data_IF_144120455490
#
_entry.id   IF_144120455490
#
_cell.length_a   1.000
_cell.length_b   1.000
_cell.length_c   1.000
_cell.angle_alpha   90.00
_cell.angle_beta   90.00
_cell.angle_gamma   90.00
#
_symmetry.space_group_name_H-M   'P 1'
#
loop_
_entity.id
_entity.type
_entity.pdbx_description
1 polymer ?
#
# COMPACT_ATOMS: atom_id res chain seq x y z
N UNK A 1 47.18 17.91 -62.09
CA UNK A 1 47.81 16.44 -61.23
C UNK A 1 46.32 16.17 -60.19
N UNK A 2 45.78 15.67 -60.19
CA UNK A 2 45.02 14.23 -60.27
C UNK A 2 45.09 13.32 -59.43
N UNK A 3 44.50 13.45 -58.13
CA UNK A 3 43.53 11.97 -57.71
C UNK A 3 43.11 12.30 -56.18
N UNK A 4 41.74 12.40 -56.27
CA UNK A 4 41.23 11.42 -55.40
C UNK A 4 41.33 10.73 -54.46
N UNK A 5 41.24 10.55 -53.50
CA UNK A 5 39.94 9.80 -52.84
C UNK A 5 39.96 8.52 -51.83
N UNK A 6 39.29 8.08 -51.20
CA UNK A 6 38.89 7.66 -50.69
C UNK A 6 39.47 6.57 -49.39
N UNK A 7 38.01 6.70 -48.05
CA UNK A 7 38.38 5.57 -47.01
C UNK A 7 37.95 3.67 -47.88
N UNK A 8 38.46 2.95 -47.39
CA UNK A 8 37.96 1.90 -47.52
C UNK A 8 37.13 1.41 -45.90
N UNK A 9 35.63 0.98 -45.81
CA UNK A 9 35.46 0.15 -44.76
C UNK A 9 35.87 -1.27 -45.82
N UNK A 10 36.17 -2.16 -44.51
CA UNK A 10 36.94 -3.69 -44.94
C UNK A 10 36.37 -4.42 -43.84
N UNK A 11 35.29 -5.53 -43.76
CA UNK A 11 35.53 -6.84 -42.68
C UNK A 11 36.80 -7.65 -43.07
N UNK A 12 36.77 -8.00 -41.49
CA UNK A 12 36.66 -10.12 -41.73
C UNK A 12 37.39 -10.57 -40.27
N UNK A 13 36.45 -11.12 -39.94
CA UNK A 13 37.14 -12.07 -38.77
C UNK A 13 38.49 -13.11 -38.64
N UNK A 14 38.44 -13.34 -37.66
CA UNK A 14 38.85 -14.78 -37.34
C UNK A 14 38.61 -14.97 -35.19
N UNK A 15 37.96 -15.88 -34.85
CA UNK A 15 38.02 -17.91 -35.06
C UNK A 15 38.40 -18.33 -34.31
N UNK A 16 37.82 -19.38 -33.87
CA UNK A 16 38.50 -20.64 -32.89
C UNK A 16 38.10 -20.01 -31.27
N UNK A 17 36.55 -20.85 -30.67
CA UNK A 17 36.19 -22.26 -30.44
C UNK A 17 37.19 -23.29 -30.11
N UNK A 18 36.75 -23.78 -28.57
CA UNK A 18 36.87 -25.09 -28.46
C UNK A 18 36.53 -25.00 -26.83
N UNK A 19 35.66 -26.05 -26.17
CA UNK A 19 35.07 -27.10 -25.89
C UNK A 19 34.01 -27.38 -25.20
N UNK A 20 33.28 -28.11 -24.98
CA UNK A 20 32.45 -28.27 -23.91
C UNK A 20 32.76 -29.31 -22.99
N UNK A 21 32.19 -29.06 -21.94
CA UNK A 21 32.70 -30.09 -20.31
C UNK A 21 31.26 -29.89 -19.70
N UNK A 22 30.78 -31.31 -19.28
CA UNK A 22 30.02 -31.85 -18.27
C UNK A 22 29.11 -30.80 -17.20
N UNK A 23 27.59 -30.81 -17.57
CA UNK A 23 26.35 -30.81 -16.83
C UNK A 23 26.70 -32.32 -16.38
N UNK A 24 26.70 -32.07 -14.65
CA UNK A 24 25.90 -33.14 -13.63
C UNK A 24 25.88 -32.63 -11.75
N UNK A 25 25.60 -31.31 -12.19
CA UNK A 25 24.70 -30.71 -11.08
C UNK A 25 24.05 -30.64 -10.82
N UNK A 26 23.11 -31.60 -10.04
CA UNK A 26 21.49 -31.73 -9.89
C UNK A 26 20.85 -30.62 -8.93
N UNK A 27 21.12 -29.27 -9.39
CA UNK A 27 20.22 -28.36 -8.58
C UNK A 27 19.04 -29.01 -8.34
N UNK A 28 18.76 -29.31 -7.07
CA UNK A 28 17.11 -29.57 -7.07
C UNK A 28 16.50 -27.82 -7.17
N UNK A 29 15.63 -27.47 -8.38
CA UNK A 29 15.23 -26.78 -8.69
C UNK A 29 13.51 -26.87 -7.69
N UNK A 30 13.89 -25.80 -6.51
CA UNK A 30 12.86 -25.42 -5.70
C UNK A 30 13.03 -23.60 -6.05
N UNK A 31 12.12 -23.87 -6.71
CA UNK A 31 11.45 -22.43 -7.26
C UNK A 31 11.77 -20.93 -6.73
N UNK A 32 12.34 -20.58 -7.77
CA UNK A 32 12.36 -18.95 -7.72
C UNK A 32 10.56 -18.64 -7.28
N UNK A 33 10.63 -17.53 -6.39
CA UNK A 33 9.60 -16.90 -5.66
C UNK A 33 9.79 -16.15 -7.26
N UNK A 34 8.63 -15.84 -8.10
CA UNK A 34 8.34 -14.62 -8.82
C UNK A 34 9.49 -13.90 -9.10
N UNK A 35 10.03 -14.56 -10.44
CA UNK A 35 11.53 -14.25 -11.08
C UNK A 35 12.22 -12.42 -11.11
N UNK A 36 10.77 -11.69 -11.35
CA UNK A 36 10.84 -10.50 -11.80
C UNK A 36 11.17 -9.36 -10.10
N UNK A 37 10.54 -9.84 -9.42
CA UNK A 37 10.42 -8.90 -8.43
C UNK A 37 11.28 -9.10 -6.62
N UNK A 38 11.04 -10.48 -6.66
CA UNK A 38 11.17 -10.52 -5.14
C UNK A 38 12.08 -12.02 -5.27
N UNK A 39 12.85 -12.53 -4.39
CA UNK A 39 13.95 -13.42 -4.23
C UNK A 39 14.14 -13.47 -2.60
N UNK A 40 14.27 -15.01 -2.28
CA UNK A 40 14.72 -15.26 -1.26
C UNK A 40 16.00 -14.96 -0.95
N UNK A 41 16.96 -14.42 0.59
CA UNK A 41 18.24 -14.12 0.61
C UNK A 41 18.67 -14.89 1.33
N UNK A 42 18.49 -15.84 2.35
CA UNK A 42 19.30 -16.86 3.12
C UNK A 42 18.22 -18.44 3.47
N UNK A 43 17.30 -18.03 3.71
CA UNK A 43 16.55 -19.24 3.74
C UNK A 43 15.10 -19.13 3.20
N UNK A 44 15.18 -19.98 1.82
CA UNK A 44 14.00 -19.82 1.45
C UNK A 44 12.81 -20.12 1.58
N UNK A 45 12.60 -21.11 2.69
CA UNK A 45 11.36 -22.06 2.67
C UNK A 45 10.17 -21.17 3.77
N UNK A 46 11.14 -20.38 4.81
CA UNK A 46 9.99 -19.56 5.60
C UNK A 46 9.92 -18.37 4.97
N UNK A 47 10.70 -17.67 4.55
CA UNK A 47 10.29 -16.20 3.59
C UNK A 47 9.16 -16.64 2.32
N UNK A 48 9.42 -17.09 1.86
CA UNK A 48 8.05 -18.14 0.74
C UNK A 48 7.25 -18.09 1.55
N UNK A 49 7.18 -18.86 2.65
CA UNK A 49 5.52 -19.35 2.75
C UNK A 49 4.99 -18.27 3.74
N UNK A 50 5.60 -17.19 4.07
CA UNK A 50 5.34 -15.69 4.84
C UNK A 50 4.74 -15.14 3.69
N UNK A 51 5.57 -14.76 2.62
CA UNK A 51 5.07 -14.44 1.34
C UNK A 51 4.24 -14.74 0.35
N UNK A 52 3.78 -15.74 0.45
CA UNK A 52 3.00 -16.40 -0.12
C UNK A 52 1.42 -16.47 0.88
N UNK A 53 1.61 -16.47 2.53
CA UNK A 53 0.58 -15.97 3.39
C UNK A 53 0.23 -14.49 3.48
N UNK A 54 0.81 -13.96 2.43
CA UNK A 54 0.53 -12.13 2.50
C UNK A 54 -0.35 -12.26 1.22
N UNK A 55 -0.40 -13.20 0.39
CA UNK A 55 -1.20 -13.31 -0.54
C UNK A 55 -0.44 -13.14 -2.06
N UNK A 56 1.15 -13.31 -2.09
CA UNK A 56 2.15 -13.18 -3.05
C UNK A 56 2.14 -11.67 -3.42
N UNK A 57 2.68 -11.95 -4.56
CA UNK A 57 3.10 -10.74 -5.77
C UNK A 57 1.84 -9.59 -5.68
N UNK A 58 0.71 -9.85 -6.10
CA UNK A 58 -0.66 -9.33 -5.94
C UNK A 58 -0.75 -8.55 -4.90
N UNK A 59 -0.58 -8.92 -3.78
CA UNK A 59 -1.02 -8.40 -2.39
C UNK A 59 0.46 -7.31 -2.09
N UNK A 60 1.17 -7.87 -2.34
CA UNK A 60 2.50 -6.72 -1.76
C UNK A 60 2.66 -5.72 -2.71
N UNK A 61 1.99 -5.84 -4.42
CA UNK A 61 2.41 -4.77 -5.10
C UNK A 61 1.13 -3.88 -4.43
N UNK A 62 -0.31 -4.10 -4.17
CA UNK A 62 -1.19 -3.49 -3.24
C UNK A 62 -0.73 -2.80 -2.15
N UNK A 63 -0.24 -3.43 -1.08
CA UNK A 63 0.62 -2.50 -0.24
C UNK A 63 1.99 -1.63 -0.85
N UNK A 64 2.32 -1.82 -1.09
CA UNK A 64 3.51 -0.69 -1.92
C UNK A 64 2.51 0.29 -2.47
N UNK A 65 1.79 0.16 -3.45
CA UNK A 65 0.53 1.13 -4.27
C UNK A 65 0.20 2.18 -2.78
N UNK A 66 -0.35 1.27 -2.06
CA UNK A 66 -0.87 2.19 -0.45
C UNK A 66 -0.26 2.85 -0.37
N UNK A 67 0.81 2.26 0.30
CA UNK A 67 1.81 2.96 0.89
C UNK A 67 2.40 4.37 -0.06
N UNK A 68 2.71 4.18 -1.20
CA UNK A 68 3.53 5.23 -2.14
C UNK A 68 2.02 6.33 -2.07
N UNK A 69 0.83 6.02 -2.40
CA UNK A 69 -0.31 7.07 -2.56
C UNK A 69 -0.26 7.74 -0.98
N UNK A 70 -0.44 7.15 -0.38
CA UNK A 70 -0.86 7.91 0.99
C UNK A 70 0.29 8.14 2.02
N UNK A 71 1.33 7.50 1.94
CA UNK A 71 2.38 7.76 3.07
C UNK A 71 3.73 7.79 2.55
N UNK A 72 4.16 7.62 1.46
CA UNK A 72 5.50 7.61 0.99
C UNK A 72 5.59 9.04 0.07
N UNK A 73 6.70 9.76 0.23
CA UNK A 73 7.17 10.87 -0.49
C UNK A 73 8.41 10.47 -1.11
N UNK A 74 8.49 11.38 -2.03
CA UNK A 74 9.88 11.85 -3.15
C UNK A 74 11.51 11.26 -2.39
N UNK A 75 11.03 11.58 -0.86
CA UNK A 75 12.41 11.99 0.34
C UNK A 75 12.70 10.29 0.81
N UNK A 76 10.99 9.97 0.98
CA UNK A 76 11.54 8.48 1.56
C UNK A 76 12.17 7.69 0.96
N UNK A 77 12.15 7.80 -0.53
CA UNK A 77 12.93 6.97 -1.63
C UNK A 77 14.71 7.35 -1.62
N UNK A 78 15.02 8.71 -1.19
CA UNK A 78 16.26 9.07 -1.70
C UNK A 78 17.10 9.25 -0.31
N UNK A 79 16.52 8.91 1.32
CA UNK A 79 16.94 8.34 2.30
C UNK A 79 17.48 7.04 2.47
N UNK A 80 17.56 6.26 1.24
CA UNK A 80 17.52 4.73 1.52
C UNK A 80 19.08 4.64 1.88
N UNK A 81 18.88 3.68 3.43
CA UNK A 81 20.28 2.84 4.25
C UNK A 81 20.41 1.88 3.09
N UNK A 82 21.80 2.87 2.32
CA UNK A 82 22.66 1.35 0.92
C UNK A 82 22.73 -0.31 1.72
N UNK A 83 23.18 -0.22 2.96
CA UNK A 83 23.17 -1.56 3.77
C UNK A 83 21.93 -2.70 3.37
N UNK A 84 20.69 -1.54 3.32
CA UNK A 84 19.18 -2.59 3.19
C UNK A 84 18.59 -2.40 1.98
N UNK A 85 18.98 -1.52 1.23
CA UNK A 85 18.08 -0.95 -0.15
C UNK A 85 17.53 -1.36 -1.23
N UNK A 86 17.94 -3.64 -0.41
CA UNK A 86 17.56 -4.23 -1.52
C UNK A 86 16.66 -5.44 -0.53
N UNK A 87 16.13 -4.74 0.32
CA UNK A 87 15.73 -6.05 1.36
C UNK A 87 14.29 -5.64 1.98
N UNK A 88 13.71 -7.27 1.96
CA UNK A 88 12.12 -6.93 2.30
C UNK A 88 12.01 -7.75 3.82
N UNK A 89 11.82 -7.25 4.55
CA UNK A 89 12.14 -8.68 6.14
C UNK A 89 10.26 -8.54 6.35
N UNK A 90 10.17 -10.13 6.18
CA UNK A 90 8.85 -10.46 6.85
C UNK A 90 8.82 -11.29 7.85
N UNK A 91 7.68 -11.11 9.42
CA UNK A 91 7.71 -12.10 10.15
C UNK A 91 6.22 -12.54 10.62
N UNK A 92 5.83 -13.26 11.58
CA UNK A 92 5.08 -13.65 11.83
C UNK A 92 5.02 -12.68 13.11
N UNK A 93 3.84 -11.99 13.76
CA UNK A 93 3.50 -11.52 15.18
C UNK A 93 2.62 -12.00 16.12
N UNK A 94 2.97 -12.50 16.68
CA UNK A 94 2.10 -13.50 18.17
C UNK A 94 1.83 -12.28 19.11
N UNK A 95 0.05 -12.49 18.92
CA UNK A 95 -0.43 -11.46 19.80
C UNK A 95 -1.97 -12.43 20.60
N UNK A 96 -1.68 -11.66 21.73
CA UNK A 96 -3.09 -12.26 22.76
C UNK A 96 -4.05 -12.05 22.24
N UNK A 97 -4.87 -13.52 21.86
CA UNK A 97 -5.82 -13.29 21.15
C UNK A 97 -7.09 -14.00 22.34
N UNK A 98 -8.24 -13.77 21.98
CA UNK A 98 -9.23 -14.36 23.04
C UNK A 98 -9.22 -15.99 22.52
N UNK A 99 -9.90 -16.63 22.92
CA UNK A 99 -10.05 -18.31 22.92
C UNK A 99 -10.57 -18.41 21.21
N UNK A 100 -11.50 -17.17 20.84
CA UNK A 100 -12.63 -17.30 19.92
C UNK A 100 -11.93 -16.53 18.42
N UNK A 101 -10.59 -15.91 18.60
CA UNK A 101 -10.35 -15.11 17.81
C UNK A 101 -9.22 -15.98 17.12
N UNK A 102 -9.13 -16.41 15.90
CA UNK A 102 -7.95 -17.00 15.23
C UNK A 102 -7.78 -16.30 13.90
N UNK A 103 -7.31 -15.05 14.27
CA UNK A 103 -6.76 -13.40 13.20
C UNK A 103 -4.98 -13.90 13.13
N UNK A 104 -4.53 -13.65 12.44
CA UNK A 104 -2.98 -13.64 12.45
C UNK A 104 -3.05 -12.12 12.06
N UNK A 105 -1.08 -12.46 12.18
CA UNK A 105 -0.74 -10.96 12.24
C UNK A 105 0.39 -11.31 11.59
N UNK A 106 1.12 -9.57 10.52
CA UNK A 106 2.04 -10.33 9.53
C UNK A 106 2.21 -8.60 9.74
N UNK A 107 4.11 -9.07 10.28
CA UNK A 107 4.81 -7.43 10.08
C UNK A 107 5.89 -7.49 8.54
N UNK A 108 5.86 -6.39 7.78
CA UNK A 108 6.04 -6.43 6.74
C UNK A 108 6.99 -4.98 6.77
N UNK A 109 8.41 -5.33 6.46
CA UNK A 109 9.51 -4.06 6.69
C UNK A 109 9.93 -3.75 5.81
N UNK A 110 10.60 -2.42 5.40
CA UNK A 110 10.94 -1.75 4.60
C UNK A 110 12.32 -0.90 5.18
N UNK A 111 13.58 -1.69 6.01
CA UNK A 111 14.38 -1.28 6.34
C UNK A 111 15.26 -0.49 5.74
N UNK A 112 15.29 -0.29 4.48
CA UNK A 112 16.08 0.95 3.45
C UNK A 112 15.44 2.30 3.79
N UNK A 113 14.18 2.85 4.12
CA UNK A 113 13.23 3.57 4.31
C UNK A 113 12.68 3.54 5.83
N UNK A 114 13.19 2.76 6.34
CA UNK A 114 12.80 2.61 7.93
C UNK A 114 11.02 2.66 8.25
N UNK A 115 10.33 1.86 7.17
CA UNK A 115 9.04 2.03 7.58
C UNK A 115 8.54 0.08 7.97
N UNK A 116 7.89 0.04 8.59
CA UNK A 116 7.03 -0.96 9.39
C UNK A 116 5.60 -0.84 8.99
N UNK A 117 5.28 -2.10 8.53
CA UNK A 117 3.70 -2.06 8.23
C UNK A 117 3.18 -3.47 9.03
N UNK A 118 2.59 -3.09 10.12
CA UNK A 118 1.53 -4.34 10.78
C UNK A 118 0.37 -4.94 9.63
N UNK A 119 -0.15 -5.88 9.55
CA UNK A 119 -1.23 -6.28 8.95
C UNK A 119 -1.89 -6.96 9.98
N UNK A 120 -3.28 -7.41 9.92
CA UNK A 120 -4.33 -8.70 10.79
C UNK A 120 -4.84 -9.34 8.97
N UNK A 121 -4.77 -10.57 9.11
CA UNK A 121 -5.90 -11.38 8.60
C UNK A 121 -7.34 -11.69 9.30
N UNK A 122 -8.34 -10.58 9.80
CA UNK A 122 -9.52 -11.13 10.93
C UNK A 122 -9.82 -12.27 10.07
N UNK A 123 -10.19 -13.37 11.59
CA UNK A 123 -10.76 -14.10 11.66
C UNK A 123 -11.16 -14.26 12.87
N UNK A 124 -12.84 -13.63 13.59
CA UNK A 124 -13.02 -13.72 14.79
C UNK A 124 -14.65 -13.95 14.81
N UNK A 125 -14.96 -14.12 16.06
CA UNK A 125 -16.52 -13.79 16.07
C UNK A 125 -16.64 -12.93 17.11
N UNK A 126 -18.01 -12.00 17.38
CA UNK A 126 -18.20 -11.33 18.34
C UNK A 126 -19.27 -11.92 18.81
N UNK A 127 -19.81 -12.52 19.54
CA UNK A 127 -20.80 -13.26 20.21
C UNK A 127 -22.00 -12.34 20.12
N UNK A 128 -21.52 -10.92 21.25
CA UNK A 128 -23.27 -10.29 21.52
C UNK A 128 -23.46 -9.71 21.09
N UNK A 129 -22.64 -9.47 19.41
CA UNK A 129 -23.34 -8.84 17.86
C UNK A 129 -23.92 -10.13 17.21
N UNK A 130 -23.51 -11.33 17.75
CA UNK A 130 -23.90 -12.45 16.89
C UNK A 130 -22.87 -12.39 14.35
N UNK A 131 -21.78 -11.80 15.35
CA UNK A 131 -20.86 -11.34 14.14
C UNK A 131 -19.95 -12.20 14.00
N UNK A 132 -19.66 -12.67 12.26
CA UNK A 132 -18.43 -12.98 12.22
C UNK A 132 -17.47 -12.27 11.73
N UNK A 133 -16.63 -11.93 11.76
CA UNK A 133 -15.71 -10.98 11.19
C UNK A 133 -14.28 -11.85 10.43
N UNK A 134 -14.48 -11.75 9.08
CA UNK A 134 -13.26 -12.43 8.33
C UNK A 134 -12.93 -11.88 7.42
N UNK A 135 -11.51 -11.35 6.86
CA UNK A 135 -11.00 -11.02 5.88
C UNK A 135 -10.31 -11.98 4.88
N UNK A 136 -10.78 -11.41 3.19
CA UNK A 136 -10.21 -11.92 2.81
C UNK A 136 -8.83 -12.15 2.53
N UNK A 137 -7.98 -11.32 2.53
CA UNK A 137 -6.63 -11.04 3.08
C UNK A 137 -6.22 -10.00 3.88
N UNK A 138 -5.02 -9.59 3.88
CA UNK A 138 -4.10 -9.07 5.14
C UNK A 138 -4.82 -7.35 4.71
N UNK A 139 -4.98 -7.30 6.17
CA UNK A 139 -5.58 -5.34 6.03
C UNK A 139 -4.27 -4.76 7.12
N UNK A 140 -3.81 -3.18 6.77
CA UNK A 140 -3.00 -2.59 7.56
C UNK A 140 -4.09 -2.49 8.39
N UNK A 141 -3.07 -2.64 9.98
CA UNK A 141 -3.57 -1.98 11.14
C UNK A 141 -2.95 -1.08 12.07
N UNK A 142 -1.78 -1.03 11.32
CA UNK A 142 -0.82 0.05 11.72
C UNK A 142 0.91 -0.16 11.06
N UNK A 143 1.38 1.88 10.50
CA UNK A 143 1.78 1.83 10.32
C UNK A 143 3.55 2.66 11.17
N UNK A 144 4.38 2.45 10.72
CA UNK A 144 5.27 3.11 11.61
C UNK A 144 6.35 3.16 10.74
N UNK A 145 6.96 4.49 10.95
CA UNK A 145 8.23 5.48 10.12
C UNK A 145 8.97 5.43 11.23
N UNK A 146 10.60 5.76 11.11
CA UNK A 146 11.55 5.80 11.71
C UNK A 146 11.76 4.89 13.32
N UNK A 147 11.01 5.50 13.79
CA UNK A 147 10.65 5.03 15.40
C UNK A 147 10.90 3.63 15.76
N UNK A 148 10.40 2.60 14.26
CA UNK A 148 10.53 0.96 14.40
C UNK A 148 11.86 0.97 14.19
N UNK A 149 12.78 1.09 13.57
CA UNK A 149 14.15 0.93 12.80
C UNK A 149 15.10 0.51 14.04
N UNK A 150 14.61 1.10 14.78
CA UNK A 150 15.41 0.89 16.36
C UNK A 150 14.99 -0.55 17.38
N UNK A 151 13.59 -0.91 16.61
CA UNK A 151 13.17 -2.00 17.80
C UNK A 151 13.23 -3.18 16.68
N UNK A 152 13.14 -2.91 15.37
CA UNK A 152 13.60 -4.45 14.51
C UNK A 152 14.98 -4.65 14.30
N UNK A 153 15.27 -6.02 14.77
CA UNK A 153 16.62 -6.50 14.69
C UNK A 153 16.39 -7.76 13.57
N UNK A 154 17.45 -7.48 12.15
CA UNK A 154 16.89 -8.38 11.02
C UNK A 154 17.18 -10.12 11.58
N UNK A 155 17.32 -10.26 12.47
CA UNK A 155 17.48 -11.69 13.32
C UNK A 155 16.45 -12.30 13.55
N UNK A 156 15.30 -11.41 13.47
CA UNK A 156 13.91 -11.56 14.52
C UNK A 156 12.84 -11.82 12.75
N UNK A 157 13.58 -12.34 11.58
CA UNK A 157 12.55 -11.93 10.31
C UNK A 157 13.25 -12.48 9.54
N UNK A 158 12.26 -12.88 8.47
CA UNK A 158 12.54 -14.04 7.05
C UNK A 158 12.91 -12.85 6.07
N UNK A 159 14.06 -13.01 5.60
CA UNK A 159 14.66 -11.46 4.82
C UNK A 159 14.50 -12.20 3.32
N UNK A 160 13.77 -11.25 2.36
CA UNK A 160 13.57 -11.48 0.72
C UNK A 160 14.48 -10.01 0.18
N UNK A 161 14.52 -10.74 -0.85
CA UNK A 161 15.89 -9.61 -1.83
C UNK A 161 14.76 -9.01 -2.61
N UNK A 162 14.47 -7.71 -2.97
CA UNK A 162 13.62 -7.30 -3.36
C UNK A 162 14.49 -6.29 -4.47
N UNK A 163 14.18 -6.59 -5.47
CA UNK A 163 14.84 -5.80 -7.17
C UNK A 163 13.57 -4.27 -6.68
N UNK A 164 14.00 -3.45 -6.39
CA UNK A 164 13.39 -2.34 -6.08
C UNK A 164 13.50 -1.53 -7.26
N UNK A 165 14.08 -1.28 -8.38
CA UNK A 165 14.43 -1.14 -9.86
C UNK A 165 12.71 -1.67 -10.60
N UNK A 166 12.74 -3.04 -10.59
CA UNK A 166 11.52 -3.52 -11.19
C UNK A 166 10.01 -3.09 -10.12
N UNK A 167 10.44 -3.02 -9.28
CA UNK A 167 8.93 -2.53 -8.33
C UNK A 167 8.91 -0.95 -8.99
N UNK A 168 10.03 -0.29 -8.98
CA UNK A 168 9.28 1.16 -9.25
C UNK A 168 8.96 1.31 -10.75
N UNK A 169 9.07 0.52 -12.02
CA UNK A 169 9.09 0.36 -13.09
C UNK A 169 7.53 -0.14 -13.01
N UNK A 170 7.16 -1.25 -12.15
CA UNK A 170 5.79 -1.72 -11.62
C UNK A 170 4.45 -0.72 -11.26
N UNK A 171 5.11 -0.07 -10.01
CA UNK A 171 4.40 0.86 -9.99
C UNK A 171 3.85 1.76 -10.65
N UNK A 172 5.16 2.47 -11.47
CA UNK A 172 4.91 3.76 -12.26
C UNK A 172 3.92 2.74 -13.54
N UNK A 173 3.99 2.16 -14.17
CA UNK A 173 3.16 1.45 -14.93
C UNK A 173 1.51 1.37 -13.98
N UNK A 174 1.54 1.00 -13.38
CA UNK A 174 0.25 0.87 -12.34
C UNK A 174 -0.44 1.95 -11.76
N UNK A 175 0.49 3.17 -12.02
CA UNK A 175 0.09 4.30 -11.17
C UNK A 175 -1.36 4.96 -11.09
N UNK A 176 -1.85 4.44 -12.63
CA UNK A 176 -3.12 5.01 -12.50
C UNK A 176 -3.98 3.82 -12.80
N UNK A 177 -4.14 2.96 -12.57
CA UNK A 177 -5.10 1.73 -12.09
C UNK A 177 -5.53 2.00 -10.80
N UNK A 178 -6.84 2.03 -11.16
CA UNK A 178 -8.11 2.61 -9.93
C UNK A 178 -9.30 1.13 -9.85
N UNK A 179 -9.27 1.31 -8.03
CA UNK A 179 -10.46 0.38 -8.12
C UNK A 179 -11.10 1.15 -6.80
N UNK A 180 -12.48 1.20 -7.13
CA UNK A 180 -13.19 2.40 -6.77
C UNK A 180 -14.01 1.23 -5.67
N UNK A 181 -14.83 2.20 -4.41
CA UNK A 181 -15.44 1.59 -3.23
C UNK A 181 -16.55 0.90 -4.40
N UNK A 182 -17.40 0.22 -3.55
CA UNK A 182 -18.90 -1.03 -4.67
C UNK A 182 -19.75 0.86 -4.57
N UNK A 183 -20.53 0.68 -5.24
CA UNK A 183 -21.96 1.88 -5.38
C UNK A 183 -22.66 1.54 -4.02
N UNK A 184 -22.79 0.51 -3.29
CA UNK A 184 -23.95 0.49 -1.97
C UNK A 184 -22.57 1.30 -1.27
N UNK A 185 -21.26 0.60 -0.79
CA UNK A 185 -20.95 1.55 0.14
C UNK A 185 -20.18 3.54 -0.62
N UNK A 186 -20.23 3.61 -1.35
CA UNK A 186 -20.71 4.91 -1.61
C UNK A 186 -22.06 5.47 -1.56
N UNK A 187 -22.78 4.77 -1.87
CA UNK A 187 -24.29 5.72 -1.48
C UNK A 187 -24.67 5.67 -0.23
N UNK A 188 -23.98 4.34 1.17
CA UNK A 188 -23.79 4.77 2.48
C UNK A 188 -23.29 5.51 2.91
N UNK A 189 -21.93 5.96 2.54
CA UNK A 189 -21.55 7.03 2.36
C UNK A 189 -21.97 8.36 2.65
N UNK A 190 -22.50 8.41 0.67
CA UNK A 190 -22.97 9.60 1.00
C UNK A 190 -24.12 10.30 1.48
N UNK A 191 -25.15 9.11 1.89
CA UNK A 191 -26.30 9.11 2.94
C UNK A 191 -25.99 9.66 4.24
N UNK A 192 -24.29 9.37 4.28
CA UNK A 192 -23.94 10.16 6.02
C UNK A 192 -23.25 10.93 5.94
N UNK A 193 -22.67 11.24 4.99
CA UNK A 193 -22.25 13.18 4.23
C UNK A 193 -23.16 13.90 4.39
N UNK A 194 -24.09 13.48 4.00
CA UNK A 194 -25.42 14.49 3.96
C UNK A 194 -25.93 14.75 5.32
N UNK A 195 -25.88 13.96 6.27
CA UNK A 195 -26.26 14.40 7.55
C UNK A 195 -25.03 15.02 8.18
N UNK A 196 -23.89 14.61 7.60
CA UNK A 196 -22.80 15.48 8.58
C UNK A 196 -22.20 16.59 8.21
N UNK A 197 -22.36 17.07 6.56
CA UNK A 197 -22.11 18.36 6.14
C UNK A 197 -23.36 19.01 7.00
N UNK A 198 -22.87 19.78 7.22
CA UNK A 198 -23.35 21.43 7.48
C UNK A 198 -23.95 22.10 6.07
N UNK A 199 -24.38 21.30 5.28
CA UNK A 199 -25.05 22.06 3.94
C UNK A 199 -26.39 22.32 3.96
N UNK A 200 -27.06 23.20 3.09
CA UNK A 200 -28.45 23.46 3.11
C UNK A 200 -28.61 22.02 2.41
N UNK A 201 -29.90 21.43 2.79
CA UNK A 201 -30.35 20.25 2.27
C UNK A 201 -30.58 20.26 0.96
N UNK A 202 -30.51 21.25 0.21
CA UNK A 202 -30.56 21.68 -1.27
C UNK A 202 -29.41 21.74 -2.36
N UNK A 203 -28.20 21.97 -1.00
CA UNK A 203 -26.88 22.51 -2.00
C UNK A 203 -26.54 21.80 -2.75
N UNK A 204 -26.10 21.73 -3.81
CA UNK A 204 -25.62 20.64 -4.96
C UNK A 204 -24.01 20.00 -4.02
N UNK A 205 -23.87 18.49 -4.21
CA UNK A 205 -22.57 17.92 -3.41
C UNK A 205 -22.42 17.32 -4.25
N UNK A 206 -21.06 17.68 -4.75
CA UNK A 206 -19.77 17.27 -5.41
C UNK A 206 -19.28 16.47 -5.22
N UNK A 207 -19.36 15.33 -4.85
CA UNK A 207 -18.05 14.25 -3.70
C UNK A 207 -17.35 13.52 -5.00
N UNK A 208 -15.61 13.18 -4.31
CA UNK A 208 -15.03 12.79 -5.37
C UNK A 208 -14.87 11.60 -4.17
N UNK A 209 -14.73 10.05 -4.58
CA UNK A 209 -14.05 9.19 -4.04
C UNK A 209 -13.28 8.71 -4.39
N UNK A 210 -12.20 8.81 -3.55
CA UNK A 210 -10.49 8.08 -3.35
C UNK A 210 -10.87 6.53 -4.37
N UNK A 211 -9.86 6.36 -5.01
CA UNK A 211 -9.43 4.68 -5.40
C UNK A 211 -9.14 3.83 -3.71
N UNK A 212 -9.81 2.49 -3.24
CA UNK A 212 -9.65 2.21 -2.34
C UNK A 212 -8.49 0.50 -2.64
N UNK A 213 -7.70 0.16 -1.41
CA UNK A 213 -6.85 -0.78 -1.88
C UNK A 213 -7.78 -2.32 -1.32
N UNK A 214 -7.11 -3.10 -1.18
CA UNK A 214 -7.28 -4.60 -0.68
C UNK A 214 -6.86 -4.43 0.53
N UNK A 215 -5.65 -3.88 0.65
CA UNK A 215 -4.96 -4.29 2.11
C UNK A 215 -5.46 -3.07 3.08
N UNK A 216 -6.22 -1.77 2.57
CA UNK A 216 -6.63 -0.54 4.00
C UNK A 216 -8.37 -0.99 3.91
N UNK A 217 -8.55 -0.10 4.96
CA UNK A 217 -9.69 -0.47 5.43
C UNK A 217 -10.30 1.07 5.82
N UNK A 218 -9.70 2.05 5.26
CA UNK A 218 -9.91 3.01 4.81
C UNK A 218 -11.06 3.81 3.47
N UNK A 219 -11.62 4.40 3.10
CA UNK A 219 -11.96 5.34 2.49
C UNK A 219 -12.13 6.77 2.39
N UNK A 220 -11.07 7.58 1.47
CA UNK A 220 -10.96 9.42 1.76
C UNK A 220 -11.90 9.72 0.67
N UNK A 221 -13.19 11.02 1.26
CA UNK A 221 -14.31 11.53 0.06
C UNK A 221 -13.65 13.14 0.24
N UNK A 222 -13.72 14.01 -0.65
CA UNK A 222 -13.63 14.81 -1.01
C UNK A 222 -14.73 15.34 -1.28
N UNK A 223 -15.27 16.43 -0.61
CA UNK A 223 -16.47 17.42 -1.34
C UNK A 223 -15.55 18.54 -1.53
N UNK A 224 -16.56 19.12 -2.66
CA UNK A 224 -15.66 20.04 -3.14
C UNK A 224 -16.55 21.29 -2.71
N UNK A 225 -17.78 21.95 -2.56
CA UNK A 225 -18.56 22.79 -2.10
C UNK A 225 -17.87 23.69 -0.97
N UNK A 226 -17.88 22.30 0.29
CA UNK A 226 -17.30 22.89 1.35
C UNK A 226 -16.17 22.55 1.73
N UNK A 227 -14.91 22.26 0.66
CA UNK A 227 -14.08 22.14 1.23
C UNK A 227 -13.21 21.43 2.20
N UNK A 228 -14.07 20.12 2.14
CA UNK A 228 -13.80 19.22 3.32
C UNK A 228 -13.27 17.90 2.86
N UNK A 229 -12.59 17.17 3.25
CA UNK A 229 -12.25 16.04 3.40
C UNK A 229 -12.89 15.08 4.48
N UNK A 230 -13.02 13.74 4.09
CA UNK A 230 -13.46 12.94 4.60
C UNK A 230 -13.03 11.42 5.09
N UNK A 231 -12.12 11.16 5.67
CA UNK A 231 -11.63 9.88 5.58
C UNK A 231 -12.81 8.76 6.86
N UNK A 232 -13.24 8.22 5.85
CA UNK A 232 -14.15 7.03 6.68
C UNK A 232 -12.86 5.79 6.81
N UNK A 233 -12.98 5.06 7.81
CA UNK A 233 -12.40 4.11 8.58
C UNK A 233 -13.10 2.85 9.58
N UNK A 234 -12.61 1.87 9.56
CA UNK A 234 -13.67 0.90 9.87
C UNK A 234 -12.71 -0.43 10.95
N UNK A 235 -13.42 -0.98 11.84
CA UNK A 235 -12.28 -2.15 12.72
C UNK A 235 -12.66 -3.36 11.85
N UNK A 236 -13.33 -3.45 11.16
CA UNK A 236 -14.34 -4.16 10.08
C UNK A 236 -14.48 -4.04 8.88
N UNK A 237 -14.18 -4.89 7.86
CA UNK A 237 -14.03 -4.82 6.54
C UNK A 237 -15.16 -3.84 6.15
N UNK A 238 -14.51 -2.46 5.49
CA UNK A 238 -15.86 -1.35 4.79
C UNK A 238 -16.40 -1.60 3.82
N UNK A 239 -16.31 -2.72 2.70
CA UNK A 239 -16.81 -3.07 2.12
C UNK A 239 -18.00 -4.29 2.21
N UNK A 240 -17.66 -4.19 3.59
CA UNK A 240 -19.03 -5.42 3.96
C UNK A 240 -20.35 -4.93 4.28
N UNK A 241 -21.31 -4.90 3.79
CA UNK A 241 -22.16 -4.07 4.20
C UNK A 241 -23.42 -4.13 5.40
N UNK A 242 -22.86 -5.61 6.12
CA UNK A 242 -23.77 -6.01 7.03
C UNK A 242 -23.30 -5.61 8.24
N UNK A 243 -21.51 -4.76 8.01
CA UNK A 243 -20.56 -4.29 9.16
C UNK A 243 -21.64 -2.93 9.67
N UNK A 244 -22.17 -2.06 8.20
CA UNK A 244 -22.51 -1.38 8.73
C UNK A 244 -23.94 -1.00 9.76
N UNK A 245 -24.10 -2.07 9.53
CA UNK A 245 -25.45 -2.19 10.61
C UNK A 245 -25.07 -2.41 11.54
N UNK A 246 -24.03 -2.32 12.61
CA UNK A 246 -23.74 -2.96 13.77
C UNK A 246 -22.88 -2.36 14.15
N UNK A 247 -21.90 -1.04 13.27
CA UNK A 247 -21.31 -0.30 14.00
C UNK A 247 -21.07 0.41 12.78
N UNK A 248 -21.76 2.13 13.18
CA UNK A 248 -21.08 3.07 12.29
C UNK A 248 -19.58 3.48 11.89
N UNK A 249 -19.86 3.79 11.01
CA UNK A 249 -18.45 4.23 10.29
C UNK A 249 -17.99 5.34 10.97
N UNK A 250 -16.62 4.55 10.98
CA UNK A 250 -15.44 5.84 12.13
C UNK A 250 -15.35 6.98 10.63
N UNK A 251 -15.32 8.07 10.88
CA UNK A 251 -15.17 9.26 10.36
C UNK A 251 -14.81 10.56 10.77
N UNK A 252 -13.15 10.62 9.99
CA UNK A 252 -12.90 11.68 10.28
C UNK A 252 -12.96 13.24 9.10
N UNK A 253 -13.42 14.00 9.65
CA UNK A 253 -13.59 15.22 8.31
C UNK A 253 -12.67 16.20 8.68
N UNK A 254 -12.17 17.07 7.61
CA UNK A 254 -10.99 18.26 7.70
C UNK A 254 -11.40 19.29 7.04
N UNK A 255 -11.38 20.57 7.26
CA UNK A 255 -11.92 21.92 6.43
C UNK A 255 -10.17 22.12 5.69
N UNK A 256 -9.81 21.66 4.30
CA UNK A 256 -8.63 21.92 3.82
C UNK A 256 -8.21 23.70 3.97
N UNK A 257 -9.37 24.21 4.53
CA UNK A 257 -8.78 25.54 4.16
C UNK A 257 -8.21 26.20 5.55
N UNK A 258 -8.71 25.60 6.62
CA UNK A 258 -8.84 25.90 8.28
C UNK A 258 -7.89 24.99 8.84
N UNK A 259 -7.87 23.80 8.43
CA UNK A 259 -7.33 23.02 9.33
C UNK A 259 -6.16 21.91 8.52
N UNK A 260 -5.51 23.33 7.68
CA UNK A 260 -4.51 22.37 7.03
C UNK A 260 -2.94 23.28 7.26
N UNK A 261 -1.84 22.15 8.14
CA UNK A 261 -1.13 22.78 8.96
C UNK A 261 0.18 22.34 7.72
N UNK A 262 1.67 23.40 7.81
CA UNK A 262 2.85 22.87 7.12
C UNK A 262 3.33 21.69 7.94
N UNK A 263 3.31 21.95 9.56
CA UNK A 263 3.53 20.41 9.84
C UNK A 263 2.85 20.29 11.34
N UNK A 264 2.96 19.43 11.91
CA UNK A 264 2.08 18.87 13.07
C UNK A 264 3.26 20.00 14.59
N UNK A 265 4.27 20.33 14.53
CA UNK A 265 4.71 21.49 14.90
C UNK A 265 3.70 22.61 15.52
N UNK A 266 3.09 23.42 14.52
CA UNK A 266 1.86 24.11 14.34
C UNK A 266 0.96 23.80 15.55
N UNK A 267 0.63 22.42 15.29
CA UNK A 267 -0.37 22.34 16.61
C UNK A 267 -0.22 20.49 16.82
N UNK A 268 1.14 20.72 18.25
CA UNK A 268 1.33 19.24 18.52
C UNK A 268 0.17 18.87 19.33
N UNK A 269 -0.34 17.40 19.03
CA UNK A 269 -1.13 16.76 19.41
C UNK A 269 -2.63 16.74 19.51
N UNK A 270 -2.78 17.90 18.21
CA UNK A 270 -4.41 17.65 18.27
C UNK A 270 -4.33 17.39 16.62
N UNK A 271 -4.93 16.23 16.98
CA UNK A 271 -5.46 15.14 15.66
C UNK A 271 -6.41 16.05 14.86
N UNK A 272 -7.42 17.27 15.39
CA UNK A 272 -7.87 17.82 14.16
C UNK A 272 -7.18 18.37 13.00
N UNK A 273 -6.18 18.62 13.18
CA UNK A 273 -5.53 18.86 11.84
C UNK A 273 -4.35 17.64 10.99
N UNK A 274 -4.46 18.47 9.89
CA UNK A 274 -3.87 17.90 9.09
C UNK A 274 -2.74 18.17 8.18
N UNK A 275 -1.67 17.62 7.54
CA UNK A 275 -0.17 17.96 7.17
C UNK A 275 -0.63 18.70 5.73
N UNK A 276 -0.04 19.69 5.33
CA UNK A 276 -0.20 20.12 3.71
C UNK A 276 0.25 18.84 2.46
N UNK A 277 1.15 18.35 2.78
CA UNK A 277 1.61 17.20 2.17
C UNK A 277 0.14 16.11 2.06
N UNK A 278 -0.43 15.93 3.59
CA UNK A 278 -1.13 14.75 3.60
C UNK A 278 -2.86 15.52 2.88
N UNK A 279 -3.09 16.61 2.83
CA UNK A 279 -4.02 17.00 1.99
C UNK A 279 -4.00 17.01 0.72
N UNK A 280 -2.77 17.74 -0.05
CA UNK A 280 -2.23 17.73 -1.42
C UNK A 280 -2.32 15.65 -1.53
N UNK A 281 -1.90 14.90 -0.84
CA UNK A 281 -2.31 13.50 -1.54
C UNK A 281 -3.69 12.96 -1.40
N UNK A 282 -4.34 13.37 -0.14
CA UNK A 282 -6.01 12.95 -0.33
C UNK A 282 -6.73 13.78 -1.17
N UNK A 283 -6.42 14.69 -1.72
CA UNK A 283 -7.21 15.37 -3.02
C UNK A 283 -6.46 14.87 -4.28
N UNK A 284 -5.46 14.86 -4.76
CA UNK A 284 -4.42 14.09 -5.38
C UNK A 284 -5.41 12.32 -5.80
N UNK A 285 -5.62 12.11 -4.71
CA UNK A 285 -6.25 10.53 -5.31
C UNK A 285 -7.60 11.27 -5.31
N UNK A 286 -8.13 11.65 -4.40
CA UNK A 286 -9.95 12.25 -4.64
C UNK A 286 -10.17 12.74 -6.47
N UNK A 287 -9.98 13.90 -6.56
CA UNK A 287 -9.90 14.44 -7.35
C UNK A 287 -9.19 14.46 -8.69
N UNK A 288 -7.87 13.23 -9.06
CA UNK A 288 -6.79 12.68 -10.10
C UNK A 288 -7.56 11.63 -10.60
N UNK A 289 -6.94 11.02 -9.64
CA UNK A 289 -7.64 9.41 -9.19
C UNK A 289 -8.45 8.79 -9.18
N UNK A 290 -9.69 9.86 -8.84
CA UNK A 290 -11.05 9.34 -7.80
C UNK A 290 -12.25 9.70 -8.96
N UNK A 291 -13.34 8.86 -8.62
CA UNK A 291 -14.42 8.79 -9.24
C UNK A 291 -15.29 10.08 -8.66
N UNK A 292 -15.40 11.07 -9.69
CA UNK A 292 -16.67 12.43 -9.23
C UNK A 292 -17.91 11.51 -9.12
N UNK A 293 -18.69 12.16 -8.56
CA UNK A 293 -20.29 11.44 -8.55
C UNK A 293 -21.23 12.95 -7.93
N UNK A 294 -21.90 13.07 -8.55
CA UNK A 294 -23.11 14.39 -8.49
C UNK A 294 -24.26 13.90 -7.39
N UNK A 295 -24.43 14.37 -6.33
CA UNK A 295 -25.50 13.91 -5.11
C UNK A 295 -26.44 15.01 -5.52
N UNK A 296 -27.37 14.47 -5.97
CA UNK A 296 -29.23 14.94 -6.15
C UNK A 296 -29.90 14.32 -5.34
N UNK A 297 -30.22 15.14 -4.55
CA UNK A 297 -31.28 15.01 -3.65
C UNK A 297 -32.62 14.37 -3.94
#
# INVERSE_FOLDING_TARGET
>A
MNNSRALPLLVLAALCLLGPGCQTGRRTSLTALFPELIHAHTDHTEAAALFDELGGEPAFLDLCRYLYRWHLDEHDFTRFATEHRDQLWLRRVQMVADAQDNSRYLEVVFPAIGVMVTLKKADYRIPELKLAVKSDGYRIIRLCRDTCRQAARRADFAVLDLDIHALYERLFELRLETQFPSEALQAHVSADLARRADAPRDAPMTLFFAPVHTVDNELWVFWQEGKQLFRYSSDIDLAEPAAWTHAPLDAAAYDTVTQTVVSFEEAPGDNRFVTRDQVGRALYNCMILGRRRDHVH
#
